data_IF_634278140507
#
_entry.id   IF_634278140507
#
_cell.length_a   1.000
_cell.length_b   1.000
_cell.length_c   1.000
_cell.angle_alpha   90.00
_cell.angle_beta   90.00
_cell.angle_gamma   90.00
#
_symmetry.space_group_name_H-M   'P 1'
#
loop_
_entity.id
_entity.type
_entity.pdbx_description
1 polymer ?
#
# COMPACT_ATOMS: atom_id res chain seq x y z
N UNK A 1 -35.16 -32.92 60.52
CA UNK A 1 -34.05 -31.77 60.51
C UNK A 1 -33.88 -32.51 58.73
N UNK A 2 -34.37 -32.53 57.78
CA UNK A 2 -33.80 -32.50 56.59
C UNK A 2 -32.57 -32.35 55.71
N UNK A 3 -31.56 -32.04 55.26
CA UNK A 3 -31.22 -30.83 54.59
C UNK A 3 -31.44 -30.54 52.90
N UNK A 4 -31.70 -29.91 52.20
CA UNK A 4 -32.04 -29.95 51.12
C UNK A 4 -31.01 -29.35 50.32
N UNK A 5 -30.43 -30.27 49.66
CA UNK A 5 -29.39 -29.92 48.98
C UNK A 5 -29.74 -29.31 47.35
N UNK A 6 -29.26 -28.08 47.34
CA UNK A 6 -29.75 -27.85 45.90
C UNK A 6 -28.50 -28.14 44.75
N UNK A 7 -28.58 -28.82 44.00
CA UNK A 7 -27.89 -29.04 42.64
C UNK A 7 -27.70 -27.69 41.98
N UNK A 8 -26.14 -27.31 41.81
CA UNK A 8 -25.24 -26.01 40.92
C UNK A 8 -25.59 -26.24 39.38
N UNK A 9 -26.79 -26.34 38.41
CA UNK A 9 -26.61 -26.52 37.06
C UNK A 9 -25.32 -25.51 36.61
N UNK A 10 -24.25 -25.97 36.39
CA UNK A 10 -23.17 -25.27 35.43
C UNK A 10 -23.98 -25.18 34.61
N UNK A 11 -24.17 -24.24 33.58
CA UNK A 11 -24.44 -24.06 32.52
C UNK A 11 -23.82 -23.57 31.50
N UNK A 12 -22.76 -25.13 30.82
CA UNK A 12 -22.09 -24.46 29.79
C UNK A 12 -22.91 -24.24 28.95
N UNK A 13 -22.88 -22.88 28.41
CA UNK A 13 -23.11 -22.11 27.64
C UNK A 13 -22.25 -22.66 25.91
N UNK A 14 -22.77 -23.10 24.95
CA UNK A 14 -22.28 -23.41 23.33
C UNK A 14 -20.83 -21.93 23.32
N UNK A 15 -19.34 -22.79 23.60
CA UNK A 15 -18.26 -21.74 22.98
C UNK A 15 -19.24 -21.07 21.48
N UNK A 16 -19.91 -19.97 21.13
CA UNK A 16 -19.66 -19.38 20.04
C UNK A 16 -18.39 -18.79 19.63
N UNK A 17 -18.19 -19.94 18.46
CA UNK A 17 -16.97 -19.39 17.65
C UNK A 17 -16.60 -18.31 17.94
N UNK A 18 -15.42 -17.47 17.94
CA UNK A 18 -15.13 -16.52 17.90
C UNK A 18 -14.95 -16.00 16.18
N UNK A 19 -15.78 -16.03 15.85
CA UNK A 19 -15.71 -15.48 13.84
C UNK A 19 -14.11 -14.58 14.35
N UNK A 20 -13.44 -15.16 13.61
CA UNK A 20 -12.06 -14.46 13.05
C UNK A 20 -11.99 -13.85 12.23
N UNK A 21 -12.29 -12.11 12.29
CA UNK A 21 -12.97 -11.24 11.56
C UNK A 21 -11.73 -11.67 10.25
N UNK A 22 -12.95 -12.06 9.17
CA UNK A 22 -12.19 -12.43 7.75
C UNK A 22 -12.45 -11.62 6.65
N UNK A 23 -12.13 -10.12 7.06
CA UNK A 23 -12.02 -8.91 6.11
C UNK A 23 -10.61 -9.36 5.26
N UNK A 24 -10.56 -8.62 3.90
CA UNK A 24 -9.38 -8.85 2.89
C UNK A 24 -8.33 -8.40 3.65
N UNK A 25 -7.16 -8.97 3.01
CA UNK A 25 -5.94 -8.36 3.39
C UNK A 25 -5.52 -7.24 2.28
N UNK A 26 -5.09 -6.11 2.76
CA UNK A 26 -4.42 -5.37 1.51
C UNK A 26 -3.18 -5.18 1.78
N UNK A 27 -2.40 -5.22 0.34
CA UNK A 27 -0.93 -4.19 0.61
C UNK A 27 -1.27 -3.02 -0.14
N UNK A 28 -0.75 -1.48 -0.07
CA UNK A 28 -1.07 -0.53 -0.25
C UNK A 28 0.70 0.37 -0.39
N UNK A 29 1.02 0.69 -1.35
CA UNK A 29 1.84 1.86 -1.47
C UNK A 29 1.27 3.50 -1.50
N UNK A 30 2.41 4.44 -1.22
CA UNK A 30 1.64 5.81 -1.07
C UNK A 30 3.08 6.73 -1.15
N UNK A 31 3.16 6.61 -2.76
CA UNK A 31 4.72 7.76 -2.71
C UNK A 31 3.99 8.99 -3.36
N UNK A 32 4.86 10.01 -2.31
CA UNK A 32 4.66 11.32 -3.31
C UNK A 32 5.91 11.92 -3.09
N UNK A 33 5.91 12.90 -3.54
CA UNK A 33 7.08 13.75 -4.71
C UNK A 33 6.49 15.37 -4.77
N UNK A 34 7.45 16.03 -4.46
CA UNK A 34 7.28 17.38 -4.05
C UNK A 34 8.59 18.18 -4.71
N UNK A 35 8.19 19.19 -5.70
CA UNK A 35 9.19 20.05 -6.54
C UNK A 35 9.71 20.66 -5.83
N UNK A 36 9.22 21.78 -4.89
CA UNK A 36 9.70 22.48 -4.23
C UNK A 36 9.71 22.04 -2.31
N UNK A 37 10.57 21.23 -1.64
CA UNK A 37 9.89 20.73 -0.84
C UNK A 37 10.33 21.77 0.34
N UNK A 38 9.46 21.94 1.45
CA UNK A 38 9.73 23.12 2.51
C UNK A 38 11.27 22.33 3.32
N UNK A 39 12.14 23.26 4.08
CA UNK A 39 13.09 23.14 4.68
C UNK A 39 12.82 21.91 5.65
N UNK A 40 13.43 21.08 5.61
CA UNK A 40 13.52 19.77 6.16
C UNK A 40 12.13 18.73 6.50
N UNK A 41 11.46 18.95 4.94
CA UNK A 41 10.94 17.87 4.12
C UNK A 41 11.49 17.14 3.38
N UNK A 42 11.79 16.01 2.85
CA UNK A 42 12.08 15.37 1.68
C UNK A 42 11.56 15.59 0.02
N UNK A 43 12.27 15.71 -0.51
CA UNK A 43 11.59 15.69 -2.05
C UNK A 43 11.26 14.87 -2.36
N UNK A 44 10.64 13.35 -2.22
CA UNK A 44 9.80 12.30 -2.06
C UNK A 44 10.12 11.37 -1.05
N UNK A 45 8.19 11.18 -1.12
CA UNK A 45 8.29 9.91 0.19
C UNK A 45 7.85 8.75 -0.12
N UNK A 46 7.76 7.97 -0.04
CA UNK A 46 7.28 6.36 0.45
C UNK A 46 6.83 5.77 0.91
N UNK A 47 5.62 5.58 0.98
CA UNK A 47 5.16 4.61 2.83
C UNK A 47 4.34 3.56 1.93
N UNK A 48 4.27 2.17 2.78
CA UNK A 48 3.52 1.27 2.06
C UNK A 48 3.06 0.99 3.48
N UNK A 49 1.79 0.16 3.86
CA UNK A 49 0.89 -0.21 4.12
C UNK A 49 0.23 -1.82 3.94
N UNK A 50 0.27 -2.43 5.36
CA UNK A 50 -0.08 -3.72 5.65
C UNK A 50 -2.10 -3.49 6.13
N UNK A 51 -2.83 -3.61 5.41
CA UNK A 51 -4.36 -3.34 5.49
C UNK A 51 -4.25 -1.70 5.69
N UNK A 52 -4.24 -1.16 6.78
CA UNK A 52 -4.05 0.59 7.32
C UNK A 52 -2.75 0.69 7.93
N UNK A 53 -2.38 -0.48 7.79
CA UNK A 53 -0.84 -0.23 9.30
C UNK A 53 0.24 0.14 8.55
N UNK A 54 0.82 1.43 8.77
CA UNK A 54 2.09 1.59 8.13
C UNK A 54 3.05 0.21 8.33
N UNK A 55 4.20 -0.12 7.43
CA UNK A 55 4.76 -1.51 7.13
C UNK A 55 6.26 -0.41 7.20
N UNK A 56 6.60 0.02 6.07
CA UNK A 56 7.95 0.47 6.26
C UNK A 56 7.37 1.75 5.09
N UNK A 57 8.37 2.70 5.49
CA UNK A 57 8.86 4.30 5.25
C UNK A 57 9.89 4.41 3.87
N UNK A 58 10.35 5.04 3.23
CA UNK A 58 11.54 5.54 2.41
C UNK A 58 11.34 6.93 2.55
N UNK A 59 12.73 7.76 2.94
CA UNK A 59 12.52 9.01 2.14
C UNK A 59 13.92 9.13 1.38
N UNK A 60 13.76 10.50 0.70
CA UNK A 60 15.14 10.83 -0.33
C UNK A 60 16.43 11.62 0.70
N UNK A 61 16.15 11.85 1.93
CA UNK A 61 16.98 12.35 2.34
C UNK A 61 18.13 11.14 3.11
N UNK A 62 17.05 10.59 3.91
CA UNK A 62 17.86 9.00 4.05
C UNK A 62 18.45 8.14 3.29
N UNK A 63 17.22 7.70 2.08
CA UNK A 63 17.81 7.07 0.85
C UNK A 63 17.49 5.54 1.25
N UNK A 64 16.96 5.23 2.64
CA UNK A 64 16.60 3.84 2.97
C UNK A 64 14.94 3.89 3.77
N UNK A 65 14.94 2.29 3.00
CA UNK A 65 13.58 1.50 3.69
C UNK A 65 13.50 1.33 4.50
N UNK A 66 12.54 1.74 5.62
CA UNK A 66 12.66 1.25 7.19
C UNK A 66 11.26 0.51 7.55
N UNK A 67 11.71 -0.63 8.20
CA UNK A 67 10.33 -0.72 8.39
C UNK A 67 9.72 0.14 10.32
N UNK A 68 8.40 -0.03 10.45
CA UNK A 68 7.64 1.05 10.91
C UNK A 68 7.21 0.28 12.06
N UNK A 69 6.95 0.61 13.42
CA UNK A 69 6.04 -0.19 14.26
C UNK A 69 6.32 -1.58 15.01
N UNK A 70 5.39 -2.31 14.80
CA UNK A 70 5.97 -3.79 14.86
C UNK A 70 6.46 -4.67 14.08
N UNK A 71 6.61 -3.83 13.17
CA UNK A 71 7.66 -4.87 11.64
C UNK A 71 8.78 -5.27 11.85
N UNK A 72 9.22 -3.64 12.93
CA UNK A 72 10.39 -3.47 13.11
C UNK A 72 11.34 -4.64 13.77
N UNK A 73 10.01 -5.43 14.53
CA UNK A 73 10.66 -6.43 15.32
C UNK A 73 10.55 -8.28 14.72
N UNK A 74 9.78 -8.14 13.23
CA UNK A 74 9.45 -9.44 12.56
C UNK A 74 10.58 -9.68 11.70
N UNK A 75 11.59 -10.28 11.65
CA UNK A 75 12.34 -11.18 11.07
C UNK A 75 11.91 -11.77 9.86
N UNK A 76 12.91 -11.57 8.48
CA UNK A 76 12.69 -12.35 7.51
C UNK A 76 11.45 -11.87 6.72
N UNK A 77 10.40 -10.92 6.67
CA UNK A 77 9.67 -9.96 6.37
C UNK A 77 10.11 -9.46 5.16
N UNK A 78 11.15 -8.51 4.56
CA UNK A 78 11.71 -7.97 3.80
C UNK A 78 13.36 -8.40 3.70
N UNK A 79 13.99 -8.38 2.53
CA UNK A 79 15.28 -7.40 2.70
C UNK A 79 15.69 -6.21 2.32
N UNK A 80 15.77 -5.15 3.49
CA UNK A 80 15.89 -4.01 3.81
C UNK A 80 16.81 -2.96 2.46
N UNK A 81 17.63 -3.72 2.98
CA UNK A 81 19.48 -3.21 1.51
C UNK A 81 18.65 -3.76 0.27
N UNK A 82 17.67 -4.56 -0.28
CA UNK A 82 17.41 -4.67 -1.46
C UNK A 82 16.10 -3.59 -1.93
N UNK A 83 15.03 -3.99 -0.68
CA UNK A 83 14.08 -2.78 -0.86
C UNK A 83 14.58 -1.13 -1.07
N UNK A 84 15.74 -0.88 0.08
CA UNK A 84 16.11 0.59 -0.28
C UNK A 84 16.67 0.54 -1.97
N UNK A 85 17.43 0.17 -2.56
CA UNK A 85 17.81 0.11 -3.78
C UNK A 85 16.76 0.22 -5.02
N UNK A 86 15.66 -0.38 -4.74
CA UNK A 86 14.51 -0.68 -5.24
C UNK A 86 13.59 0.64 -5.44
N UNK A 87 13.66 0.95 -4.44
CA UNK A 87 13.08 2.58 -3.34
C UNK A 87 14.18 3.72 -4.39
N UNK A 88 15.05 3.90 -4.21
CA UNK A 88 16.35 4.53 -5.18
C UNK A 88 15.71 4.46 -6.63
N UNK A 89 15.56 3.51 -7.01
CA UNK A 89 15.64 3.52 -8.89
C UNK A 89 13.78 4.14 -8.69
N UNK A 90 12.87 3.62 -8.29
CA UNK A 90 11.66 4.11 -8.20
C UNK A 90 11.66 5.71 -8.01
N UNK A 91 12.32 6.14 -6.86
CA UNK A 91 12.41 7.84 -6.62
C UNK A 91 12.82 8.14 -8.24
N UNK A 92 13.64 7.91 -8.68
CA UNK A 92 14.41 8.85 -10.16
C UNK A 92 13.65 8.74 -10.84
N UNK A 93 12.63 7.85 -11.08
CA UNK A 93 11.65 7.97 -12.22
C UNK A 93 10.47 8.23 -12.08
N UNK A 94 10.38 8.80 -10.52
CA UNK A 94 9.14 9.28 -9.96
C UNK A 94 8.97 10.40 -10.43
N UNK A 95 9.85 10.96 -9.82
CA UNK A 95 10.84 12.26 -9.95
C UNK A 95 10.99 12.70 -11.23
N UNK A 96 11.80 12.27 -12.19
CA UNK A 96 11.76 12.30 -13.51
C UNK A 96 10.27 12.94 -14.28
N UNK A 97 9.45 12.20 -14.08
CA UNK A 97 7.74 11.90 -14.09
C UNK A 97 7.42 13.50 -13.92
N UNK A 98 7.33 13.66 -12.43
CA UNK A 98 7.21 15.07 -11.73
C UNK A 98 7.82 16.45 -12.93
N UNK A 99 9.02 16.20 -13.18
CA UNK A 99 9.89 16.94 -14.14
C UNK A 99 9.15 17.50 -15.52
N UNK A 100 8.69 15.73 -15.87
CA UNK A 100 8.23 15.98 -17.05
C UNK A 100 6.72 17.10 -17.72
N UNK A 101 6.35 16.53 -16.32
CA UNK A 101 4.62 17.20 -16.03
C UNK A 101 4.75 18.73 -16.00
N UNK A 102 5.97 19.13 -15.34
CA UNK A 102 6.19 19.96 -15.03
C UNK A 102 6.52 21.71 -15.76
N UNK A 103 7.48 20.50 -17.18
CA UNK A 103 7.86 20.66 -18.09
C UNK A 103 7.01 20.99 -19.16
N UNK A 104 5.76 20.22 -19.67
CA UNK A 104 4.43 20.52 -19.78
C UNK A 104 3.49 21.72 -20.00
N UNK A 105 3.73 21.70 -18.72
CA UNK A 105 2.71 23.08 -18.36
C UNK A 105 3.60 24.53 -18.30
N UNK A 106 5.04 24.05 -18.27
CA UNK A 106 5.90 25.39 -18.17
C UNK A 106 5.91 25.97 -17.05
N UNK A 107 5.51 25.44 -16.17
CA UNK A 107 5.61 26.20 -14.57
C UNK A 107 6.76 25.46 -13.53
N UNK A 108 8.19 25.52 -13.65
CA UNK A 108 9.23 25.11 -13.39
C UNK A 108 9.34 25.77 -11.96
N UNK A 109 9.09 26.77 -11.84
CA UNK A 109 8.80 27.90 -10.25
C UNK A 109 7.49 27.30 -9.57
N UNK A 110 6.72 26.90 -9.76
CA UNK A 110 5.93 26.76 -9.10
C UNK A 110 5.93 25.16 -8.14
N UNK A 111 5.28 25.30 -7.14
CA UNK A 111 5.51 24.35 -5.94
C UNK A 111 4.21 23.07 -6.04
N UNK A 112 4.93 22.08 -6.77
CA UNK A 112 3.97 21.22 -7.20
C UNK A 112 4.08 19.81 -6.33
N UNK A 113 3.08 18.70 -6.69
CA UNK A 113 3.03 17.62 -5.87
C UNK A 113 2.89 17.15 -6.96
N UNK A 114 3.40 15.40 -6.86
CA UNK A 114 2.87 14.38 -7.45
C UNK A 114 2.63 13.50 -6.55
N UNK A 115 1.38 12.73 -6.21
CA UNK A 115 1.47 11.68 -5.62
C UNK A 115 1.23 9.99 -6.66
N UNK A 116 1.57 8.75 -6.42
CA UNK A 116 1.51 7.81 -6.53
C UNK A 116 0.55 6.89 -5.59
N UNK A 117 -0.59 6.20 -6.09
CA UNK A 117 -1.40 5.36 -4.54
C UNK A 117 -1.45 3.87 -5.86
N UNK A 118 -0.66 2.67 -5.33
CA UNK A 118 -0.97 1.22 -5.79
C UNK A 118 -0.89 0.30 -5.29
N UNK A 119 -1.24 -0.67 -5.22
CA UNK A 119 -1.59 -1.93 -4.24
C UNK A 119 -2.77 -3.38 -4.21
N UNK A 120 -2.88 -4.15 -3.81
CA UNK A 120 -3.41 -5.00 -4.01
C UNK A 120 -4.12 -6.06 -3.18
N UNK A 121 -5.27 -6.34 -3.18
CA UNK A 121 -6.29 -7.10 -1.93
C UNK A 121 -6.42 -8.64 -2.12
N UNK A 122 -6.48 -9.53 -0.99
CA UNK A 122 -6.69 -10.60 -0.87
C UNK A 122 -8.11 -11.07 -0.47
N UNK A 123 -8.49 -11.50 -1.02
CA UNK A 123 -10.08 -11.72 -0.44
C UNK A 123 -9.99 -13.70 -0.42
N UNK A 124 -11.24 -14.26 0.46
CA UNK A 124 -11.01 -14.85 1.08
C UNK A 124 -11.72 -16.05 -0.44
N UNK A 125 -12.44 -15.53 -0.95
CA UNK A 125 -12.43 -16.07 -2.27
C UNK A 125 -12.11 -16.30 -3.30
N UNK A 126 -10.53 -16.36 -3.31
CA UNK A 126 -9.65 -15.78 -4.30
C UNK A 126 -9.69 -14.93 -5.42
N UNK A 127 -10.58 -13.94 -5.22
CA UNK A 127 -10.76 -12.48 -5.59
C UNK A 127 -9.49 -11.74 -5.50
N UNK A 128 -8.88 -11.25 -6.51
CA UNK A 128 -7.64 -10.46 -6.25
C UNK A 128 -8.65 -9.35 -6.94
N UNK A 129 -8.62 -7.96 -5.95
CA UNK A 129 -8.28 -6.61 -6.39
C UNK A 129 -6.59 -5.66 -6.73
N UNK A 130 -6.51 -5.16 -7.53
CA UNK A 130 -5.34 -4.14 -7.56
C UNK A 130 -5.63 -2.78 -8.31
N UNK A 131 -4.68 -1.82 -7.94
CA UNK A 131 -5.06 -0.42 -8.30
C UNK A 131 -4.02 0.21 -8.68
N UNK A 132 -3.78 0.64 -9.47
CA UNK A 132 -1.97 1.75 -9.79
C UNK A 132 -2.99 3.07 -10.07
N UNK A 133 -3.05 4.03 -9.48
CA UNK A 133 -3.15 5.42 -9.88
C UNK A 133 -2.16 6.59 -9.46
N UNK A 134 -2.15 7.55 -10.42
CA UNK A 134 -1.32 8.62 -9.81
C UNK A 134 -2.06 10.00 -10.18
N UNK A 135 -1.91 10.91 -8.64
CA UNK A 135 -2.50 12.17 -8.78
C UNK A 135 -1.33 13.41 -9.17
N UNK A 136 -1.84 14.44 -9.74
CA UNK A 136 -0.67 15.78 -9.98
C UNK A 136 -1.79 16.46 -9.28
N UNK A 137 -0.78 17.85 -8.96
CA UNK A 137 -2.02 18.67 -7.69
C UNK A 137 -2.88 18.38 -6.91
N UNK A 138 -2.95 17.07 -6.65
CA UNK A 138 -4.20 16.47 -5.40
C UNK A 138 -5.45 16.34 -7.08
N UNK A 139 -5.21 16.28 -8.23
CA UNK A 139 -6.35 16.07 -9.08
C UNK A 139 -6.09 14.64 -10.16
N UNK A 140 -6.77 13.66 -10.36
CA UNK A 140 -6.66 12.22 -11.16
C UNK A 140 -5.94 13.06 -12.55
N UNK A 141 -4.19 11.84 -12.52
CA UNK A 141 -4.03 12.27 -13.87
C UNK A 141 -3.59 10.86 -14.36
N UNK A 142 -3.08 9.92 -13.75
CA UNK A 142 -2.92 8.69 -14.89
C UNK A 142 -3.41 7.45 -14.41
N UNK A 143 -4.16 6.40 -14.70
CA UNK A 143 -4.20 5.11 -14.08
C UNK A 143 -4.00 4.18 -14.91
N UNK A 144 -3.66 2.79 -14.32
CA UNK A 144 -3.44 1.26 -14.97
C UNK A 144 -5.03 0.73 -15.25
N UNK A 145 -5.26 0.17 -16.44
CA UNK A 145 -6.51 -0.61 -16.60
C UNK A 145 -5.68 -1.75 -16.48
N UNK A 146 -5.72 -2.54 -15.55
CA UNK A 146 -5.03 -4.16 -16.11
C UNK A 146 -5.73 -5.40 -16.38
N UNK A 147 -6.65 -5.02 -17.28
CA UNK A 147 -8.31 -5.31 -17.64
C UNK A 147 -8.02 -5.19 -19.66
N UNK A 148 -7.17 -4.31 -19.53
CA UNK A 148 -7.05 -3.60 -21.35
C UNK A 148 -5.55 -3.60 -21.45
N UNK A 149 -4.90 -4.43 -20.18
CA UNK A 149 -3.60 -3.86 -19.65
C UNK A 149 -2.92 -2.44 -20.33
N UNK A 150 -3.77 -0.98 -20.21
CA UNK A 150 -3.20 0.07 -20.61
C UNK A 150 -3.23 1.10 -19.17
N UNK A 151 -2.65 2.54 -19.59
CA UNK A 151 -2.43 3.68 -19.32
C UNK A 151 -3.39 4.47 -19.18
N UNK A 152 -4.34 4.45 -18.51
CA UNK A 152 -5.32 5.06 -19.11
C UNK A 152 -5.29 7.16 -18.56
N UNK A 153 -5.07 7.56 -19.58
CA UNK A 153 -4.70 9.00 -18.74
C UNK A 153 -5.64 9.88 -18.65
N UNK A 154 -5.73 10.96 -17.91
CA UNK A 154 -6.96 11.75 -17.24
C UNK A 154 -6.62 13.24 -17.27
N UNK A 155 -5.55 13.56 -17.59
CA UNK A 155 -4.60 15.26 -17.72
C UNK A 155 -4.14 15.15 -19.21
N UNK A 156 -4.14 15.94 -19.46
CA UNK A 156 -3.57 16.54 -21.09
C UNK A 156 -1.97 16.14 -21.30
N UNK A 157 -1.16 16.55 -20.15
CA UNK A 157 0.02 16.07 -19.42
C UNK A 157 0.39 14.42 -19.95
N UNK A 158 -0.99 13.49 -19.23
CA UNK A 158 -0.41 12.61 -18.70
C UNK A 158 -0.48 11.78 -20.09
N UNK A 159 -0.83 12.74 -21.10
CA UNK A 159 -0.48 11.80 -22.71
C UNK A 159 0.79 11.58 -22.65
N UNK A 160 1.68 12.18 -22.66
CA UNK A 160 2.90 12.37 -22.62
C UNK A 160 3.84 10.92 -21.72
N UNK A 161 3.28 10.95 -20.71
CA UNK A 161 3.53 9.92 -19.53
C UNK A 161 2.82 8.92 -20.07
N UNK A 162 1.78 8.36 -20.52
CA UNK A 162 1.25 7.26 -21.55
C UNK A 162 2.49 7.02 -22.25
N UNK A 163 2.85 7.75 -23.54
CA UNK A 163 3.59 6.96 -24.53
C UNK A 163 4.90 6.72 -23.84
N UNK A 164 5.63 7.16 -23.28
CA UNK A 164 6.79 6.86 -22.50
C UNK A 164 6.78 5.56 -21.38
N UNK A 165 5.56 5.30 -20.54
CA UNK A 165 5.20 4.18 -20.13
C UNK A 165 4.89 3.37 -20.64
N UNK A 166 4.66 2.73 -22.09
CA UNK A 166 3.77 2.60 -23.38
C UNK A 166 4.93 2.12 -24.47
N UNK A 167 6.08 2.76 -24.22
CA UNK A 167 6.78 3.11 -25.73
C UNK A 167 7.24 1.31 -25.83
N UNK A 168 7.32 0.56 -25.00
CA UNK A 168 7.69 -1.04 -25.36
C UNK A 168 6.44 -1.84 -24.39
N UNK A 169 5.81 -2.80 -25.13
CA UNK A 169 4.63 -3.92 -24.65
C UNK A 169 5.65 -4.01 -23.38
N UNK A 170 6.78 -4.60 -23.29
CA UNK A 170 7.50 -5.17 -22.06
C UNK A 170 6.67 -4.27 -20.62
N UNK A 171 6.85 -2.91 -21.34
CA UNK A 171 6.39 -2.14 -19.79
C UNK A 171 5.03 -2.22 -19.07
N UNK A 172 4.46 -2.55 -20.40
CA UNK A 172 2.61 -2.55 -19.97
C UNK A 172 2.61 -3.98 -19.04
N UNK A 173 3.38 -5.18 -19.56
CA UNK A 173 3.49 -6.77 -19.53
C UNK A 173 3.65 -6.47 -17.86
N UNK A 174 5.02 -5.74 -17.54
CA UNK A 174 5.44 -5.72 -16.09
C UNK A 174 4.27 -5.23 -15.23
N UNK A 175 3.98 -3.96 -15.87
CA UNK A 175 2.68 -3.52 -15.07
C UNK A 175 1.94 -4.11 -14.71
N UNK A 176 1.17 -4.88 -15.07
CA UNK A 176 0.08 -6.02 -15.22
C UNK A 176 0.47 -7.25 -14.29
N UNK A 177 2.04 -7.73 -14.84
CA UNK A 177 2.35 -8.79 -13.72
C UNK A 177 2.94 -8.49 -12.49
N UNK A 178 3.13 -7.26 -12.18
CA UNK A 178 3.56 -6.57 -10.94
C UNK A 178 1.78 -6.35 -10.10
N UNK A 179 0.59 -6.60 -10.36
CA UNK A 179 -0.71 -6.26 -9.90
C UNK A 179 -1.21 -7.36 -9.52
N UNK A 180 -1.00 -8.45 -10.76
CA UNK A 180 -1.51 -9.46 -10.48
C UNK A 180 -0.84 -10.88 -10.04
N UNK A 181 0.83 -10.92 -10.22
CA UNK A 181 1.38 -12.07 -9.08
C UNK A 181 2.36 -11.49 -8.42
N UNK A 182 3.08 -10.21 -8.20
CA UNK A 182 3.75 -9.69 -7.83
C UNK A 182 3.65 -9.00 -6.59
N UNK A 183 2.87 -8.30 -6.32
CA UNK A 183 1.82 -7.44 -5.48
C UNK A 183 1.13 -8.93 -4.35
N UNK A 184 0.58 -9.40 -4.91
CA UNK A 184 -0.30 -10.65 -4.05
C UNK A 184 0.76 -11.59 -3.52
N UNK A 185 1.61 -12.01 -4.13
CA UNK A 185 2.73 -12.82 -3.65
C UNK A 185 3.46 -12.08 -2.38
N UNK A 186 4.10 -10.22 -2.54
CA UNK A 186 4.66 -10.20 -1.55
C UNK A 186 3.73 -10.04 -0.27
N UNK A 187 2.27 -9.80 -0.55
CA UNK A 187 1.27 -9.55 0.34
C UNK A 187 0.96 -11.17 1.15
N UNK A 188 0.97 -12.39 0.18
CA UNK A 188 1.39 -13.74 0.81
C UNK A 188 2.12 -13.98 2.07
N UNK A 189 3.54 -13.38 1.54
CA UNK A 189 5.18 -13.55 2.37
C UNK A 189 4.39 -12.75 3.75
N UNK A 190 4.38 -11.62 3.50
CA UNK A 190 4.00 -10.53 4.59
C UNK A 190 2.91 -11.30 5.55
N UNK A 191 2.36 -12.40 4.66
CA UNK A 191 0.75 -12.73 5.79
C UNK A 191 1.69 -14.08 6.48
N UNK A 192 3.00 -14.36 5.88
CA UNK A 192 3.40 -15.63 6.74
C UNK A 192 3.75 -15.62 8.64
N UNK A 193 4.78 -14.36 8.13
CA UNK A 193 4.88 -13.43 9.05
C UNK A 193 4.20 -12.46 10.25
N UNK A 194 3.08 -11.58 9.63
CA UNK A 194 2.41 -10.53 10.12
C UNK A 194 0.96 -10.74 10.49
N UNK A 195 0.39 -12.14 10.12
CA UNK A 195 -1.01 -12.43 10.24
C UNK A 195 -1.41 -12.01 11.49
N UNK A 196 -0.86 -12.82 12.65
CA UNK A 196 -1.02 -12.63 14.20
C UNK A 196 -0.94 -10.99 14.70
N UNK A 197 -0.22 -10.09 14.22
CA UNK A 197 -0.24 -8.59 14.39
C UNK A 197 -1.20 -7.96 14.05
N UNK A 198 -1.60 -8.17 12.55
CA UNK A 198 -3.07 -7.93 11.88
C UNK A 198 -4.64 -8.18 12.26
N UNK A 199 -4.71 -9.68 12.71
CA UNK A 199 -5.51 -10.11 13.32
C UNK A 199 -5.90 -9.32 14.79
N UNK A 200 -4.79 -9.13 15.44
CA UNK A 200 -4.85 -8.80 16.94
C UNK A 200 -5.83 -6.99 16.84
N UNK A 201 -5.29 -6.25 16.17
CA UNK A 201 -5.87 -5.02 15.91
C UNK A 201 -7.09 -4.38 15.62
N UNK A 202 -7.57 -5.65 13.99
CA UNK A 202 -8.69 -6.09 13.77
C UNK A 202 -9.49 -6.34 14.75
N UNK A 203 -9.48 -7.17 16.14
CA UNK A 203 -10.47 -7.17 17.30
C UNK A 203 -10.60 -5.88 18.00
N UNK A 204 -9.23 -5.45 18.14
CA UNK A 204 -9.58 -3.95 19.19
C UNK A 204 -10.01 -3.25 19.02
N UNK A 205 -10.00 -2.56 16.68
CA UNK A 205 -10.93 -1.67 16.24
C UNK A 205 -12.72 -1.74 16.99
N UNK A 206 -12.97 -2.55 17.04
CA UNK A 206 -14.39 -3.49 17.02
C UNK A 206 -14.68 -3.29 19.10
N UNK A 207 -13.80 -3.25 19.45
CA UNK A 207 -14.39 -3.25 21.34
C UNK A 207 -14.45 -1.90 21.08
N UNK A 208 -14.56 -0.93 20.44
CA UNK A 208 -14.58 0.45 21.37
C UNK A 208 -15.94 0.52 21.82
N UNK A 209 -16.06 0.84 23.07
CA UNK A 209 -17.40 1.01 23.60
C UNK A 209 -17.84 2.39 23.16
N UNK A 210 -18.96 2.24 22.24
CA UNK A 210 -19.82 3.59 22.04
C UNK A 210 -20.29 4.57 23.39
N UNK A 211 -20.03 5.76 23.60
CA UNK A 211 -20.47 6.84 24.23
C UNK A 211 -21.52 6.29 25.34
#
# INVERSE_FOLDING_TARGET
MAPVLLPLLLLLGPAVPKETQTGPYTLSFLYTGLSRPGKGFPSFQAMAYLNDQPFFRYESDGRKAEPLGPWSQVEGMEDWEKESELQKAREDIFMATLRDIMDYYKDREGSHTFQGRFGCELRNDQRQAAFWRYAYDGRDFIEFNKEIPAWVALDPAAVNTKLKWEAEAVYVQRAKAYLEEECPGMLRRYLEHGRGHLDQQGTRCFLRPGP
#
